data_IF_731366694982
#
_entry.id   IF_731366694982
#
_cell.length_a   1.000
_cell.length_b   1.000
_cell.length_c   1.000
_cell.angle_alpha   90.00
_cell.angle_beta   90.00
_cell.angle_gamma   90.00
#
_symmetry.space_group_name_H-M   'P 1'
#
loop_
_entity.id
_entity.type
_entity.pdbx_description
1 polymer ?
#
# COMPACT_ATOMS: atom_id res chain seq x y z
N UNK A 1 -14.49 4.89 -33.50
CA UNK A 1 -13.29 5.28 -34.22
C UNK A 1 -12.07 5.38 -33.43
N UNK A 2 -12.11 5.97 -32.10
CA UNK A 2 -10.92 6.15 -31.41
C UNK A 2 -10.63 5.05 -30.18
N UNK A 3 -11.92 4.51 -30.14
CA UNK A 3 -11.43 3.42 -28.96
C UNK A 3 -10.80 2.50 -29.09
N UNK A 4 -10.92 1.44 -30.16
CA UNK A 4 -9.73 0.47 -30.58
C UNK A 4 -7.92 1.39 -30.48
N UNK A 5 -8.03 2.10 -31.14
CA UNK A 5 -6.76 3.09 -31.02
C UNK A 5 -5.97 2.95 -29.68
N UNK A 6 -7.53 3.50 -28.42
CA UNK A 6 -6.83 3.60 -27.82
C UNK A 6 -6.85 2.64 -26.71
N UNK A 7 -7.23 1.71 -27.01
CA UNK A 7 -7.05 0.45 -26.93
C UNK A 7 -5.49 -0.12 -27.22
N UNK A 8 -5.35 -0.09 -28.00
CA UNK A 8 -3.24 -0.57 -28.78
C UNK A 8 -3.02 0.70 -28.06
N UNK A 9 -3.18 1.85 -27.95
CA UNK A 9 -1.91 2.73 -26.27
C UNK A 9 -2.10 1.88 -25.29
N UNK A 10 -3.54 1.24 -25.07
CA UNK A 10 -2.95 1.21 -23.08
C UNK A 10 -2.36 -0.60 -23.71
N UNK A 11 -2.57 -1.15 -24.59
CA UNK A 11 -1.97 -2.20 -24.24
C UNK A 11 -0.32 -2.04 -24.80
N UNK A 12 0.08 -1.16 -25.33
CA UNK A 12 1.67 -0.73 -25.47
C UNK A 12 2.00 -0.03 -24.56
N UNK A 13 1.31 0.60 -23.65
CA UNK A 13 1.77 1.25 -22.33
C UNK A 13 1.72 0.18 -21.10
N UNK A 14 1.26 -1.41 -21.44
CA UNK A 14 0.97 -2.11 -20.21
C UNK A 14 1.92 -3.07 -20.57
N UNK A 15 2.30 -3.36 -21.62
CA UNK A 15 3.02 -4.20 -22.46
C UNK A 15 4.52 -4.61 -21.74
N UNK A 16 5.16 -3.45 -21.31
CA UNK A 16 6.60 -3.72 -20.66
C UNK A 16 6.42 -4.46 -18.99
N UNK A 17 5.04 -4.25 -18.66
CA UNK A 17 4.68 -4.80 -17.51
C UNK A 17 4.09 -6.14 -17.71
N UNK A 18 3.75 -6.82 -18.94
CA UNK A 18 3.29 -8.29 -19.13
C UNK A 18 4.88 -9.10 -19.38
N UNK A 19 5.42 -8.36 -20.25
CA UNK A 19 6.65 -8.67 -20.56
C UNK A 19 7.57 -9.22 -19.41
N UNK A 20 7.97 -8.22 -18.48
CA UNK A 20 8.18 -8.28 -17.19
C UNK A 20 7.36 -9.71 -16.50
N UNK A 21 6.15 -9.56 -16.07
CA UNK A 21 5.56 -10.66 -15.64
C UNK A 21 5.86 -12.03 -16.15
N UNK A 22 6.06 -12.12 -17.37
CA UNK A 22 5.81 -13.47 -18.31
C UNK A 22 7.97 -13.62 -17.90
N UNK A 23 8.64 -12.83 -18.23
CA UNK A 23 10.18 -13.59 -18.17
C UNK A 23 10.60 -13.65 -16.75
N UNK A 24 9.85 -13.35 -15.38
CA UNK A 24 9.87 -13.20 -13.72
C UNK A 24 8.87 -14.32 -13.53
N UNK A 25 8.57 -15.18 -14.29
CA UNK A 25 7.22 -16.22 -13.65
C UNK A 25 6.15 -15.77 -13.02
N UNK A 26 5.68 -14.92 -13.59
CA UNK A 26 4.57 -14.81 -13.14
C UNK A 26 4.48 -14.08 -11.34
N UNK A 27 5.47 -13.13 -10.99
CA UNK A 27 5.78 -13.04 -9.83
C UNK A 27 4.01 -12.59 -8.93
N UNK A 28 3.19 -11.62 -9.20
CA UNK A 28 2.35 -11.23 -9.19
C UNK A 28 1.02 -11.96 -9.01
N UNK A 29 0.69 -13.38 -9.70
CA UNK A 29 0.27 -14.51 -8.94
C UNK A 29 0.72 -15.55 -8.56
N UNK A 30 2.14 -15.30 -7.61
CA UNK A 30 2.74 -16.10 -7.07
C UNK A 30 2.02 -15.18 -5.77
N UNK A 31 2.59 -14.02 -5.55
CA UNK A 31 2.06 -13.22 -4.55
C UNK A 31 0.26 -13.06 -4.47
N UNK A 32 -0.41 -13.14 -4.80
CA UNK A 32 -2.11 -13.47 -5.18
C UNK A 32 -2.17 -14.46 -4.32
N UNK A 33 -1.29 -16.05 -4.56
CA UNK A 33 -1.72 -17.53 -3.61
C UNK A 33 -1.33 -17.20 -2.81
N UNK A 34 -0.24 -16.63 -2.49
CA UNK A 34 0.31 -16.46 -1.21
C UNK A 34 -0.56 -15.58 0.06
N UNK A 35 -1.31 -14.60 -0.49
CA UNK A 35 -2.61 -13.74 0.02
C UNK A 35 -3.19 -14.35 0.52
N UNK A 36 -3.76 -15.56 -0.08
CA UNK A 36 -5.12 -16.44 0.13
C UNK A 36 -4.41 -17.40 1.04
N UNK A 37 -2.87 -17.87 0.68
CA UNK A 37 -2.56 -19.30 1.59
C UNK A 37 -2.43 -18.57 3.02
N UNK A 38 -1.84 -17.42 3.04
CA UNK A 38 -1.33 -16.93 4.58
C UNK A 38 -2.56 -16.15 5.23
N UNK A 39 -3.75 -16.22 4.75
CA UNK A 39 -4.69 -15.62 4.88
C UNK A 39 -4.27 -14.04 5.22
N UNK A 40 -3.71 -12.93 4.47
CA UNK A 40 -3.71 -11.70 4.74
C UNK A 40 -4.48 -10.78 4.78
N UNK A 41 -5.62 -10.75 3.84
CA UNK A 41 -6.54 -9.78 3.42
C UNK A 41 -7.71 -10.38 3.59
N UNK A 42 -8.34 -9.01 4.95
CA UNK A 42 -10.02 -9.40 5.14
C UNK A 42 -10.60 -10.12 3.56
N UNK A 43 -11.64 -11.39 3.89
CA UNK A 43 -12.44 -11.83 2.83
C UNK A 43 -13.86 -10.91 2.71
N UNK A 44 -14.20 -10.20 2.04
CA UNK A 44 -15.80 -9.45 1.90
C UNK A 44 -16.66 -10.93 1.09
N UNK A 45 -17.79 -10.63 2.16
CA UNK A 45 -18.40 -10.90 0.80
C UNK A 45 -19.34 -9.46 0.09
N UNK A 46 -19.93 -10.29 -1.37
CA UNK A 46 -20.37 -9.01 -2.20
C UNK A 46 -21.31 -8.14 -1.62
N UNK A 47 -21.56 -8.09 -0.48
CA UNK A 47 -22.73 -7.22 -0.22
C UNK A 47 -21.57 -5.82 0.65
N UNK A 48 -20.46 -6.73 1.52
CA UNK A 48 -19.57 -6.21 1.93
C UNK A 48 -18.72 -5.15 1.37
N UNK A 49 -18.24 -6.19 0.33
CA UNK A 49 -17.36 -5.47 -1.01
C UNK A 49 -18.26 -3.73 -1.30
N UNK A 50 -19.96 -4.02 -1.42
CA UNK A 50 -20.66 -3.04 -1.92
C UNK A 50 -20.58 -1.71 -0.91
N UNK A 51 -20.98 -2.07 0.49
CA UNK A 51 -20.38 -1.29 1.34
C UNK A 51 -19.08 -0.50 1.93
N UNK A 52 -18.51 -1.58 1.71
CA UNK A 52 -16.46 -0.68 1.55
C UNK A 52 -16.60 0.01 0.39
N UNK A 53 -17.28 -0.04 -0.56
CA UNK A 53 -17.06 1.13 -2.15
C UNK A 53 -17.57 2.60 -1.50
N UNK A 54 -19.02 2.26 -0.51
CA UNK A 54 -19.59 3.75 -0.48
C UNK A 54 -18.54 4.33 0.91
N UNK A 55 -18.30 3.69 1.51
CA UNK A 55 -17.16 4.00 2.67
C UNK A 55 -15.75 4.63 1.86
N UNK A 56 -15.47 4.15 0.95
CA UNK A 56 -14.02 4.36 0.41
C UNK A 56 -14.05 5.52 -0.09
N UNK A 57 -15.08 6.21 -0.75
CA UNK A 57 -15.53 7.39 -1.80
C UNK A 57 -16.09 8.21 -0.67
N UNK A 58 -16.74 7.93 0.30
CA UNK A 58 -17.04 8.98 1.09
C UNK A 58 -19.01 8.60 0.73
N UNK A 59 -19.81 8.15 2.04
CA UNK A 59 -20.89 8.56 1.76
C UNK A 59 -21.89 9.41 1.49
N UNK A 60 -21.59 10.37 1.66
CA UNK A 60 -22.04 11.67 1.02
C UNK A 60 -22.12 11.38 -0.89
N UNK A 61 -20.91 10.94 -1.63
CA UNK A 61 -20.83 10.50 -2.62
C UNK A 61 -21.13 9.94 -3.31
N UNK A 62 -22.41 8.93 -2.33
CA UNK A 62 -22.80 7.54 -3.18
C UNK A 62 -24.49 8.01 -3.70
N UNK A 63 -25.15 9.33 -3.38
CA UNK A 63 -26.28 9.23 -4.17
C UNK A 63 -25.64 9.82 -5.68
N UNK A 64 -24.63 10.27 -5.82
CA UNK A 64 -24.13 10.99 -7.21
C UNK A 64 -23.25 10.28 -8.07
N UNK A 65 -22.27 9.53 -7.25
CA UNK A 65 -22.30 8.09 -8.47
C UNK A 65 -22.75 7.17 -8.87
N UNK A 66 -24.21 6.92 -7.97
CA UNK A 66 -24.96 6.31 -8.39
C UNK A 66 -25.83 6.90 -9.45
N UNK A 67 -26.06 8.00 -8.99
CA UNK A 67 -26.77 8.79 -10.46
C UNK A 67 -25.93 8.94 -11.54
N UNK A 68 -24.65 8.86 -11.51
CA UNK A 68 -23.65 8.62 -12.64
C UNK A 68 -23.47 7.20 -12.83
N UNK A 69 -24.06 6.49 -12.79
CA UNK A 69 -24.01 5.00 -12.77
C UNK A 69 -25.73 4.28 -14.00
N UNK A 70 -26.58 5.24 -13.15
CA UNK A 70 -27.61 5.44 -14.16
C UNK A 70 -28.08 5.96 -14.82
N UNK A 71 -26.96 7.37 -14.65
CA UNK A 71 -26.74 7.92 -16.11
C UNK A 71 -26.23 8.07 -17.29
N UNK A 72 -25.06 6.86 -17.03
CA UNK A 72 -24.62 6.28 -18.18
C UNK A 72 -25.75 4.90 -18.97
N UNK A 73 -26.25 4.39 -18.18
CA UNK A 73 -27.27 3.76 -18.88
C UNK A 73 -28.63 3.93 -19.81
N UNK A 74 -29.20 4.74 -18.45
CA UNK A 74 -30.53 5.78 -18.83
C UNK A 74 -30.72 7.14 -19.60
N UNK A 75 -30.10 8.12 -19.58
CA UNK A 75 -29.66 9.35 -20.06
C UNK A 75 -29.37 9.12 -21.47
N UNK A 76 -30.25 10.03 -21.98
CA UNK A 76 -29.84 10.49 -23.87
C UNK A 76 -28.30 11.05 -23.92
N UNK A 77 -28.27 11.90 -22.77
CA UNK A 77 -26.39 12.61 -23.22
C UNK A 77 -25.62 11.57 -22.80
N UNK A 78 -25.84 10.25 -21.95
CA UNK A 78 -24.67 9.57 -22.15
C UNK A 78 -24.63 8.21 -22.79
N UNK A 79 -25.39 8.08 -23.88
CA UNK A 79 -25.57 7.28 -25.41
C UNK A 79 -24.01 6.81 -25.50
N UNK A 80 -23.31 8.08 -25.59
CA UNK A 80 -21.78 7.72 -26.22
C UNK A 80 -21.08 7.21 -25.03
N UNK A 81 -21.36 6.78 -23.71
CA UNK A 81 -20.28 6.86 -22.36
C UNK A 81 -20.98 5.52 -21.68
N UNK A 82 -21.69 4.77 -22.12
CA UNK A 82 -22.11 3.49 -21.61
C UNK A 82 -21.34 2.86 -21.77
N UNK A 83 -20.41 2.23 -22.27
CA UNK A 83 -19.16 1.90 -22.11
C UNK A 83 -18.73 1.81 -20.57
N UNK A 84 -18.32 3.23 -19.83
CA UNK A 84 -18.24 3.38 -19.12
C UNK A 84 -19.26 2.86 -17.75
N UNK A 85 -20.06 2.45 -18.10
CA UNK A 85 -21.02 2.03 -17.19
C UNK A 85 -20.77 0.42 -17.29
N UNK A 86 -20.43 -0.08 -18.35
CA UNK A 86 -20.26 -1.67 -18.68
C UNK A 86 -18.97 -1.79 -18.03
N UNK A 87 -18.00 -0.93 -17.73
CA UNK A 87 -16.54 -0.74 -17.45
C UNK A 87 -16.82 -1.06 -15.86
N UNK A 88 -17.70 0.16 -15.09
CA UNK A 88 -17.82 -0.42 -14.19
C UNK A 88 -18.00 -1.92 -13.69
N UNK A 89 -19.27 -1.96 -14.02
CA UNK A 89 -19.86 -3.20 -13.63
C UNK A 89 -19.01 -4.41 -14.15
N UNK A 90 -18.11 -4.52 -15.03
CA UNK A 90 -17.76 -5.25 -15.37
C UNK A 90 -15.99 -5.81 -14.14
N UNK A 91 -15.63 -4.21 -13.94
CA UNK A 91 -14.46 -4.33 -12.92
C UNK A 91 -15.21 -4.65 -11.11
N UNK A 92 -16.40 -3.97 -10.97
CA UNK A 92 -16.96 -4.49 -9.89
C UNK A 92 -17.21 -5.93 -9.56
N UNK A 93 -17.45 -6.64 -10.68
CA UNK A 93 -18.07 -8.08 -10.28
C UNK A 93 -16.87 -8.61 -10.42
N UNK A 94 -15.21 -8.54 -11.44
CA UNK A 94 -14.03 -9.17 -11.77
C UNK A 94 -13.63 -9.10 -10.09
N UNK A 95 -13.67 -7.42 -9.29
CA UNK A 95 -13.19 -7.62 -7.95
C UNK A 95 -13.60 -8.80 -6.86
N UNK A 96 -15.30 -8.48 -7.07
CA UNK A 96 -16.35 -9.78 -6.49
C UNK A 96 -15.24 -10.96 -6.80
N UNK A 97 -15.35 -11.21 -7.63
CA UNK A 97 -14.91 -13.10 -8.53
C UNK A 97 -13.45 -13.47 -7.95
N UNK A 98 -12.69 -12.27 -7.78
CA UNK A 98 -11.29 -12.08 -7.16
C UNK A 98 -10.86 -12.21 -5.65
N UNK A 99 -12.32 -12.17 -4.91
CA UNK A 99 -12.35 -12.03 -3.36
C UNK A 99 -10.96 -11.85 -2.51
N UNK A 100 -10.57 -12.70 -1.78
CA UNK A 100 -9.25 -12.29 -1.09
C UNK A 100 -7.78 -11.88 -2.26
N UNK A 101 -8.44 -12.11 -2.98
CA UNK A 101 -7.12 -11.63 -3.71
C UNK A 101 -7.51 -9.63 -4.20
N UNK A 102 -8.62 -9.30 -3.96
CA UNK A 102 -8.60 -7.73 -4.55
C UNK A 102 -8.81 -7.52 -3.26
N UNK A 103 -8.23 -6.18 -3.40
CA UNK A 103 -8.66 -5.30 -1.81
C UNK A 103 -9.83 -4.65 -2.62
N UNK A 104 -10.68 -4.20 -1.80
CA UNK A 104 -12.08 -3.13 -1.66
C UNK A 104 -11.36 -1.59 -2.67
N UNK A 105 -10.46 -1.41 -1.97
CA UNK A 105 -9.83 -0.29 -2.47
C UNK A 105 -9.25 -0.17 -4.31
N UNK A 106 -9.13 -1.57 -5.01
CA UNK A 106 -9.06 -1.53 -6.28
C UNK A 106 -9.73 -0.79 -7.50
N UNK A 107 -11.03 -0.52 -6.67
CA UNK A 107 -12.05 -0.12 -7.42
C UNK A 107 -11.94 1.55 -7.56
N UNK A 108 -11.54 2.19 -6.50
CA UNK A 108 -11.27 3.26 -6.41
C UNK A 108 -11.16 4.42 -7.48
N UNK A 109 -10.53 4.47 -8.28
CA UNK A 109 -9.83 4.77 -9.76
C UNK A 109 -10.55 5.16 -10.42
N UNK A 110 -12.08 4.13 -10.22
CA UNK A 110 -13.13 3.97 -11.54
C UNK A 110 -14.34 5.27 -10.88
N UNK A 111 -14.19 5.38 -9.44
CA UNK A 111 -15.05 6.78 -8.98
C UNK A 111 -15.01 8.01 -9.41
N UNK A 112 -13.93 8.73 -9.92
CA UNK A 112 -13.96 10.09 -10.57
C UNK A 112 -15.01 10.40 -11.97
N UNK A 113 -14.73 8.89 -12.94
CA UNK A 113 -15.93 8.72 -13.84
C UNK A 113 -17.48 8.69 -13.28
N UNK A 114 -17.76 7.86 -12.36
CA UNK A 114 -18.89 7.94 -11.68
C UNK A 114 -19.55 9.25 -11.13
N UNK A 115 -18.56 10.00 -10.63
CA UNK A 115 -18.66 11.43 -9.96
C UNK A 115 -19.15 12.38 -11.18
N UNK A 116 -18.37 12.72 -12.10
CA UNK A 116 -18.22 13.25 -12.76
C UNK A 116 -20.04 13.08 -13.98
N UNK A 117 -20.20 11.45 -14.09
CA UNK A 117 -21.57 11.41 -15.04
C UNK A 117 -22.41 11.70 -14.14
N UNK A 118 -22.50 11.89 -12.67
CA UNK A 118 -23.64 11.92 -11.73
C UNK A 118 -23.64 13.55 -11.52
N UNK A 119 -22.68 14.42 -11.83
CA UNK A 119 -22.67 15.79 -11.59
C UNK A 119 -23.26 16.03 -12.88
N UNK A 120 -23.04 15.52 -14.26
CA UNK A 120 -23.88 15.93 -15.22
C UNK A 120 -25.45 15.63 -15.61
N UNK A 121 -25.78 14.51 -14.58
CA UNK A 121 -26.76 13.79 -14.33
C UNK A 121 -27.58 14.75 -13.28
N UNK A 122 -27.21 15.12 -12.23
CA UNK A 122 -28.02 15.92 -11.39
C UNK A 122 -27.54 17.39 -12.37
N UNK A 123 -27.44 18.23 -13.21
CA UNK A 123 -27.16 19.36 -14.20
C UNK A 123 -28.45 19.31 -15.13
N UNK A 124 -28.41 17.79 -15.60
CA UNK A 124 -29.68 17.50 -16.65
C UNK A 124 -30.92 17.59 -15.91
N UNK A 125 -30.89 16.86 -15.37
CA UNK A 125 -32.22 16.15 -14.41
C UNK A 125 -32.85 17.25 -13.43
N UNK A 126 -32.15 17.19 -12.62
CA UNK A 126 -32.80 18.70 -11.52
C UNK A 126 -32.39 19.92 -11.43
N UNK A 127 -31.29 20.52 -11.86
CA UNK A 127 -31.29 21.93 -11.96
C UNK A 127 -31.73 22.53 -13.50
N UNK A 128 -32.05 21.70 -13.66
CA UNK A 128 -32.78 22.58 -15.07
C UNK A 128 -34.56 23.30 -14.43
N UNK A 129 -34.58 23.09 -13.25
CA UNK A 129 -35.98 23.41 -12.82
C UNK A 129 -35.77 24.40 -11.82
N UNK A 130 -35.86 25.42 -12.31
CA UNK A 130 -35.19 27.34 -10.97
C UNK A 130 -35.74 26.76 -9.63
N UNK A 131 -37.44 25.89 -9.57
CA UNK A 131 -37.33 25.12 -7.86
C UNK A 131 -36.68 24.82 -7.90
N UNK A 132 -35.52 24.36 -8.36
CA UNK A 132 -34.36 22.69 -7.52
C UNK A 132 -32.98 23.49 -7.31
N UNK A 133 -32.74 25.02 -7.77
CA UNK A 133 -31.64 25.71 -7.79
C UNK A 133 -30.90 25.76 -6.16
N UNK A 134 -31.52 25.34 -5.33
CA UNK A 134 -31.09 25.69 -4.05
C UNK A 134 -30.31 24.05 -3.92
N UNK A 135 -30.84 23.11 -4.74
CA UNK A 135 -29.84 21.65 -5.06
C UNK A 135 -28.04 21.88 -5.23
N UNK A 136 -28.08 22.99 -5.59
CA UNK A 136 -26.61 23.27 -5.97
C UNK A 136 -25.59 23.62 -4.88
N UNK A 137 -25.90 24.63 -4.32
CA UNK A 137 -25.51 25.10 -3.26
C UNK A 137 -25.12 23.99 -1.60
N UNK A 138 -26.52 23.30 -1.72
CA UNK A 138 -26.78 22.49 -0.80
C UNK A 138 -25.58 21.13 -0.66
N UNK A 139 -25.72 21.07 -2.23
CA UNK A 139 -24.71 19.57 -2.20
C UNK A 139 -24.00 20.34 -2.36
N UNK A 140 -23.03 21.23 -2.63
CA UNK A 140 -21.65 21.62 -2.31
C UNK A 140 -21.03 21.87 -1.00
N UNK A 141 -22.20 22.90 -0.33
CA UNK A 141 -22.12 22.80 1.11
C UNK A 141 -21.90 21.09 2.02
N UNK A 142 -22.85 20.46 1.77
CA UNK A 142 -22.45 19.38 2.23
C UNK A 142 -21.26 18.47 1.84
N UNK A 143 -20.76 18.39 0.80
CA UNK A 143 -19.51 17.81 0.49
C UNK A 143 -18.50 18.48 0.76
N UNK A 144 -18.32 19.71 1.20
CA UNK A 144 -16.94 20.71 1.38
C UNK A 144 -17.32 20.01 3.09
N UNK A 145 -18.39 20.40 3.98
CA UNK A 145 -18.53 20.22 5.18
C UNK A 145 -18.14 18.58 5.50
N UNK A 146 -18.67 18.00 4.76
CA UNK A 146 -18.61 16.23 5.15
C UNK A 146 -17.57 16.07 4.81
N UNK A 147 -16.34 16.22 3.50
CA UNK A 147 -15.12 16.62 3.05
C UNK A 147 -14.23 17.21 4.75
N UNK A 148 -14.54 18.20 4.76
CA UNK A 148 -13.86 18.59 6.25
C UNK A 148 -13.95 17.80 7.38
N UNK A 149 -14.75 17.75 7.07
CA UNK A 149 -15.07 16.28 9.11
C UNK A 149 -14.73 15.11 8.77
N UNK A 150 -14.11 14.81 7.47
CA UNK A 150 -13.15 13.55 7.58
C UNK A 150 -11.90 13.77 6.81
N UNK A 151 -11.38 14.74 6.47
CA UNK A 151 -10.41 14.96 5.58
C UNK A 151 -9.17 14.77 6.91
N UNK A 152 -8.97 14.20 7.96
CA UNK A 152 -8.22 14.08 8.79
C UNK A 152 -7.76 12.82 8.80
N UNK A 153 -8.90 12.09 8.56
CA UNK A 153 -8.83 10.68 8.04
C UNK A 153 -7.95 9.60 7.02
N UNK A 154 -7.82 10.54 5.93
CA UNK A 154 -7.21 10.28 4.84
C UNK A 154 -6.28 11.76 4.74
N UNK A 155 -6.15 12.15 5.05
CA UNK A 155 -5.00 13.48 5.10
C UNK A 155 -4.12 13.55 6.59
N UNK A 156 -2.74 13.43 6.41
CA UNK A 156 -2.15 13.63 7.29
C UNK A 156 -2.03 15.16 7.68
N UNK A 157 -3.54 15.73 8.05
CA UNK A 157 -2.84 17.38 8.60
C UNK A 157 -3.28 17.35 10.33
N UNK A 158 -3.42 16.61 10.92
CA UNK A 158 -3.33 17.17 12.20
C UNK A 158 -2.07 16.35 12.98
N UNK A 159 -1.84 17.11 14.03
CA UNK A 159 -0.80 16.04 15.06
C UNK A 159 -1.25 14.50 15.29
N UNK A 160 -0.15 13.69 15.64
CA UNK A 160 -0.51 12.03 15.72
C UNK A 160 -1.51 12.12 17.41
N UNK A 161 -1.23 12.55 18.26
CA UNK A 161 -2.24 12.58 19.49
C UNK A 161 -3.68 13.39 19.45
N UNK A 162 -3.49 14.44 18.24
CA UNK A 162 -4.66 15.15 18.08
C UNK A 162 -5.44 14.23 17.48
N UNK A 163 -5.24 13.60 15.84
CA UNK A 163 -5.59 12.99 15.48
C UNK A 163 -6.20 11.47 16.10
N UNK A 164 -5.38 11.18 17.07
CA UNK A 164 -6.22 9.87 17.91
C UNK A 164 -7.01 10.52 18.38
N UNK A 165 -6.99 11.67 19.43
CA UNK A 165 -8.64 11.62 20.32
C UNK A 165 -9.86 12.31 19.12
N UNK A 166 -9.31 12.76 18.08
CA UNK A 166 -10.23 12.56 16.60
C UNK A 166 -11.15 11.90 15.89
N UNK A 167 -10.55 10.41 16.32
CA UNK A 167 -10.91 9.56 15.49
C UNK A 167 -11.12 8.72 16.60
N UNK A 168 -11.71 9.29 17.76
CA UNK A 168 -12.91 8.54 18.59
C UNK A 168 -13.94 9.32 18.59
N UNK A 169 -14.20 10.81 17.57
CA UNK A 169 -15.43 10.95 17.60
C UNK A 169 -15.74 10.73 16.28
N UNK A 170 -14.95 10.18 15.12
CA UNK A 170 -15.61 9.48 13.97
C UNK A 170 -15.75 8.13 14.02
N UNK A 171 -17.39 7.23 13.80
CA UNK A 171 -17.36 5.95 13.78
C UNK A 171 -16.79 5.36 13.02
N UNK A 172 -15.74 5.67 11.73
CA UNK A 172 -15.53 4.74 10.50
C UNK A 172 -14.02 4.64 10.85
N UNK A 173 -13.47 4.83 11.81
CA UNK A 173 -11.95 5.04 12.18
C UNK A 173 -11.00 3.76 11.89
N UNK A 174 -11.68 2.37 12.13
CA UNK A 174 -10.87 1.07 12.61
C UNK A 174 -11.53 -0.14 11.53
N UNK A 175 -11.36 -0.53 10.55
CA UNK A 175 -11.85 -1.30 9.35
C UNK A 175 -10.12 -1.51 9.18
N UNK A 176 -9.51 -2.31 9.81
CA UNK A 176 -8.42 -3.17 9.56
C UNK A 176 -8.74 -3.99 8.30
N UNK A 177 -7.91 -3.40 6.93
CA UNK A 177 -7.68 -4.09 6.00
C UNK A 177 -6.66 -5.72 5.78
N UNK A 178 -6.50 -5.78 6.78
CA UNK A 178 -5.51 -7.32 6.54
C UNK A 178 -5.18 -7.26 8.00
N UNK A 179 -5.14 -8.92 8.26
CA UNK A 179 -5.52 -9.99 9.82
C UNK A 179 -3.44 -9.19 10.94
N UNK A 180 -3.63 -7.96 10.74
CA UNK A 180 -2.33 -7.69 11.85
C UNK A 180 -2.87 -7.01 12.82
N UNK A 181 -2.14 -6.92 14.07
CA UNK A 181 -1.96 -6.32 15.06
C UNK A 181 -2.14 -4.58 15.12
N UNK A 182 -3.06 -4.18 15.51
CA UNK A 182 -3.17 -2.56 15.20
C UNK A 182 -2.51 -2.15 16.19
N UNK A 183 -1.84 -0.78 16.04
CA UNK A 183 -1.35 0.33 17.14
C UNK A 183 -2.27 1.37 17.52
N UNK A 184 -1.35 2.12 18.12
CA UNK A 184 -2.13 3.65 18.22
C UNK A 184 -2.85 4.16 16.92
N UNK A 185 -2.49 4.81 15.89
CA UNK A 185 -2.43 5.39 14.94
C UNK A 185 -3.27 3.49 13.99
N UNK A 186 -4.09 4.24 12.91
CA UNK A 186 -4.85 2.93 11.96
C UNK A 186 -3.44 2.94 10.94
N UNK A 187 -4.23 1.62 10.60
CA UNK A 187 -2.81 1.38 9.39
C UNK A 187 -2.03 2.23 8.63
N UNK A 188 -2.99 3.33 7.88
CA UNK A 188 -2.35 4.36 6.62
C UNK A 188 -1.49 4.98 7.13
N UNK A 189 -1.54 5.52 8.70
CA UNK A 189 -0.68 6.91 9.25
C UNK A 189 0.30 5.51 10.15
N UNK A 190 0.07 4.41 11.27
CA UNK A 190 0.93 3.79 11.23
C UNK A 190 1.91 3.30 10.45
N UNK A 191 2.05 3.02 9.15
CA UNK A 191 2.86 2.67 8.06
C UNK A 191 3.90 4.33 7.48
N UNK A 192 3.59 5.01 7.77
CA UNK A 192 4.15 6.64 7.80
C UNK A 192 5.17 6.55 8.83
N UNK A 193 5.46 6.07 9.75
CA UNK A 193 6.11 6.14 11.04
C UNK A 193 7.57 5.05 11.41
N UNK A 194 8.51 5.52 11.81
CA UNK A 194 9.54 4.92 11.99
C UNK A 194 10.73 4.72 11.15
N UNK A 195 10.67 4.70 10.13
CA UNK A 195 11.53 4.54 8.38
C UNK A 195 12.47 5.62 8.77
N UNK A 196 12.64 6.52 9.22
CA UNK A 196 13.47 7.73 9.34
C UNK A 196 14.16 7.25 10.67
N UNK A 197 13.73 7.41 11.74
CA UNK A 197 14.55 6.83 12.91
C UNK A 197 15.22 5.54 12.67
N UNK A 198 14.46 4.35 11.99
CA UNK A 198 15.24 3.03 11.88
C UNK A 198 16.76 3.30 10.91
N UNK A 199 16.55 4.37 10.13
CA UNK A 199 17.62 4.40 9.28
C UNK A 199 18.71 5.18 9.56
N UNK A 200 18.30 6.16 10.91
CA UNK A 200 19.47 6.83 12.43
C UNK A 200 19.64 5.57 12.86
N UNK A 201 18.97 4.95 13.29
CA UNK A 201 19.88 3.41 14.57
C UNK A 201 20.50 2.33 13.52
N UNK A 202 20.41 1.94 12.26
CA UNK A 202 20.72 1.56 11.18
C UNK A 202 22.30 2.11 11.39
N UNK A 203 22.09 3.48 10.73
CA UNK A 203 23.46 4.34 10.82
C UNK A 203 24.57 4.68 12.04
N UNK A 204 23.91 4.37 13.10
CA UNK A 204 24.71 4.29 14.47
C UNK A 204 25.72 3.33 14.30
N UNK A 205 24.64 2.34 13.98
CA UNK A 205 25.22 0.75 14.62
C UNK A 205 25.98 0.53 13.18
N UNK A 206 26.05 1.23 11.63
CA UNK A 206 26.79 0.73 10.67
C UNK A 206 28.50 1.63 11.17
N UNK A 207 28.40 2.86 11.67
CA UNK A 207 29.10 3.62 12.15
C UNK A 207 30.39 3.13 13.10
N UNK A 208 29.56 2.20 13.96
CA UNK A 208 30.19 1.79 15.00
C UNK A 208 31.41 0.75 14.39
N UNK A 209 31.26 -0.14 13.52
CA UNK A 209 31.96 -0.99 12.66
C UNK A 209 33.39 0.02 12.32
N UNK A 210 34.26 -0.80 12.24
CA UNK A 210 35.71 -0.64 11.93
C UNK A 210 35.37 0.15 10.43
N UNK A 211 36.39 0.82 9.78
CA UNK A 211 36.28 1.53 8.72
C UNK A 211 36.26 0.51 7.06
N UNK A 212 37.31 -0.47 7.40
CA UNK A 212 37.78 -1.57 6.97
C UNK A 212 36.15 -2.79 6.61
N UNK A 213 35.54 -2.89 7.81
CA UNK A 213 34.96 -3.56 7.83
C UNK A 213 32.99 -2.78 7.27
N UNK A 214 33.23 -1.58 7.56
CA UNK A 214 32.13 -0.56 6.78
C UNK A 214 31.55 -1.14 5.40
N UNK A 215 32.53 -1.01 4.49
CA UNK A 215 32.72 -1.07 3.45
C UNK A 215 32.21 -2.65 2.56
N UNK A 216 32.29 -3.67 3.25
CA UNK A 216 32.15 -4.86 3.17
C UNK A 216 30.92 -5.38 4.06
N UNK A 217 30.00 -4.61 4.70
CA UNK A 217 28.89 -4.49 5.30
C UNK A 217 27.36 -4.27 4.77
N UNK A 218 26.78 -5.80 4.54
CA UNK A 218 25.70 -5.38 3.58
C UNK A 218 24.49 -5.19 5.08
N UNK A 219 23.32 -4.59 4.65
CA UNK A 219 22.47 -4.04 5.60
C UNK A 219 21.12 -5.12 4.68
N UNK A 220 20.01 -5.96 5.78
CA UNK A 220 19.15 -6.74 5.33
C UNK A 220 18.22 -6.33 6.12
N UNK A 221 17.17 -5.86 5.31
CA UNK A 221 15.55 -5.75 6.28
C UNK A 221 14.76 -7.08 6.08
N UNK A 222 13.93 -7.40 6.45
CA UNK A 222 13.39 -8.64 6.50
C UNK A 222 12.05 -8.10 5.40
N UNK A 223 11.62 -7.58 5.48
CA UNK A 223 10.77 -6.70 4.55
C UNK A 223 11.04 -5.28 4.23
N UNK A 224 10.27 -4.99 2.77
CA UNK A 224 10.54 -3.86 1.93
C UNK A 224 10.25 -2.67 2.08
N UNK A 225 9.87 -2.15 3.27
CA UNK A 225 9.33 -1.15 3.93
C UNK A 225 11.14 -1.07 4.96
N UNK A 226 11.55 -1.74 5.74
CA UNK A 226 12.46 -1.83 6.19
C UNK A 226 13.47 -1.50 5.05
N UNK A 227 13.84 -2.00 3.90
CA UNK A 227 14.83 -1.72 3.00
C UNK A 227 14.65 -0.74 2.29
N UNK A 228 13.38 -0.77 2.09
CA UNK A 228 13.12 1.11 1.46
C UNK A 228 13.48 2.34 2.55
N UNK A 229 13.18 1.85 3.78
CA UNK A 229 13.93 3.17 4.54
C UNK A 229 15.18 3.54 4.41
N UNK A 230 16.12 1.98 4.52
CA UNK A 230 17.41 2.47 4.38
C UNK A 230 18.05 2.79 3.13
N UNK A 231 17.31 2.55 1.83
CA UNK A 231 17.64 2.83 0.61
C UNK A 231 17.31 4.35 0.23
N UNK A 232 16.12 4.83 1.31
CA UNK A 232 16.18 6.45 0.93
C UNK A 232 16.53 7.19 1.50
N UNK A 233 16.02 7.27 3.47
CA UNK A 233 16.60 7.92 4.16
C UNK A 233 18.22 7.49 4.77
N UNK A 234 18.86 6.13 4.63
CA UNK A 234 20.04 5.82 4.74
C UNK A 234 20.85 6.57 3.74
N UNK A 235 20.38 7.43 2.93
CA UNK A 235 21.89 8.00 2.06
C UNK A 235 22.35 9.51 2.93
N UNK A 236 21.84 10.42 3.68
CA UNK A 236 21.99 11.42 4.39
C UNK A 236 23.05 11.00 5.51
N UNK A 237 23.35 9.79 5.65
CA UNK A 237 23.97 9.02 6.33
C UNK A 237 25.41 8.55 5.46
N UNK A 238 25.32 8.46 4.88
CA UNK A 238 26.10 7.22 3.58
C UNK A 238 25.92 5.89 3.69
N UNK A 239 25.17 5.52 4.37
CA UNK A 239 24.74 3.68 4.11
C UNK A 239 24.44 3.81 2.94
N UNK A 240 25.04 1.78 3.00
CA UNK A 240 25.09 1.29 1.56
C UNK A 240 23.71 1.03 1.12
N UNK A 241 23.37 0.49 0.00
CA UNK A 241 21.81 0.37 -0.29
C UNK A 241 21.88 -1.08 -0.20
N UNK A 242 20.36 -1.44 0.88
CA UNK A 242 20.04 -2.71 1.40
C UNK A 242 20.15 -3.93 0.11
N UNK A 243 19.75 -4.65 0.90
CA UNK A 243 19.28 -6.27 0.36
C UNK A 243 18.16 -6.37 1.15
N UNK A 244 17.18 -7.38 0.42
CA UNK A 244 15.85 -8.15 1.36
C UNK A 244 15.95 -9.38 0.05
N UNK A 245 15.05 -10.24 0.88
CA UNK A 245 14.52 -11.29 0.13
C UNK A 245 12.73 -11.24 -0.34
N UNK A 246 12.61 -9.95 0.05
CA UNK A 246 10.99 -9.56 0.34
C UNK A 246 10.65 -8.94 -1.18
N UNK A 247 9.78 -9.26 -2.09
CA UNK A 247 9.26 -8.79 -2.76
C UNK A 247 10.41 -8.76 -4.18
N UNK A 248 9.92 -7.18 -4.74
CA UNK A 248 11.05 -7.11 -5.85
C UNK A 248 12.68 -6.67 -5.47
N UNK A 249 12.79 -6.64 -3.94
CA UNK A 249 14.54 -6.82 -3.26
C UNK A 249 15.07 -7.89 -4.00
N UNK A 250 14.26 -9.09 -4.02
CA UNK A 250 14.75 -10.37 -4.25
C UNK A 250 15.51 -10.30 -6.01
N UNK A 251 14.59 -9.83 -6.64
CA UNK A 251 15.31 -9.49 -7.63
C UNK A 251 16.45 -8.43 -7.84
N UNK A 252 16.49 -7.71 -7.56
CA UNK A 252 17.52 -6.98 -7.17
C UNK A 252 18.93 -7.79 -7.10
N UNK A 253 19.19 -9.02 -5.89
CA UNK A 253 19.77 -9.67 -5.84
C UNK A 253 20.47 -9.51 -4.36
N UNK A 254 21.68 -10.01 -4.26
CA UNK A 254 22.99 -9.59 -2.84
C UNK A 254 24.16 -8.46 -3.25
N UNK A 255 23.42 -8.15 -4.60
CA UNK A 255 24.34 -6.42 -4.92
C UNK A 255 25.85 -7.91 -4.94
N UNK A 256 27.31 -6.87 -4.15
CA UNK A 256 28.41 -7.15 -4.31
C UNK A 256 28.67 -7.83 -2.98
N UNK A 257 27.78 -8.09 -2.31
CA UNK A 257 28.18 -9.21 -0.83
C UNK A 257 28.09 -10.17 -0.32
N UNK A 258 29.15 -10.41 0.27
CA UNK A 258 29.25 -11.97 0.51
C UNK A 258 28.85 -12.58 1.72
N UNK A 259 28.40 -11.83 2.44
CA UNK A 259 27.83 -11.66 3.63
C UNK A 259 28.67 -11.93 4.74
N UNK A 260 30.00 -11.78 4.71
CA UNK A 260 30.79 -11.87 5.56
C UNK A 260 30.67 -10.69 6.74
N UNK A 261 29.94 -10.10 6.66
CA UNK A 261 29.11 -9.02 7.91
C UNK A 261 28.11 -8.24 7.18
N UNK A 262 27.02 -8.73 7.92
CA UNK A 262 25.61 -8.52 7.43
C UNK A 262 24.77 -7.33 9.04
N UNK A 263 24.52 -6.34 8.62
CA UNK A 263 24.07 -5.99 9.87
C UNK A 263 22.07 -5.98 9.45
N UNK A 264 21.61 -6.92 10.66
CA UNK A 264 20.01 -7.55 10.28
C UNK A 264 19.34 -6.94 10.80
N UNK A 265 17.82 -6.67 10.20
CA UNK A 265 17.31 -5.99 11.05
C UNK A 265 15.87 -6.94 11.47
N UNK A 266 15.30 -6.59 12.39
CA UNK A 266 14.12 -7.50 12.85
C UNK A 266 13.67 -8.96 13.02
N UNK A 267 15.10 -9.73 12.98
CA UNK A 267 15.01 -11.08 12.80
C UNK A 267 15.00 -11.17 14.73
N UNK A 268 14.97 -12.92 14.82
CA UNK A 268 15.65 -13.43 15.80
C UNK A 268 17.00 -14.26 16.21
N UNK A 269 17.38 -13.93 17.43
CA UNK A 269 19.04 -14.07 17.49
C UNK A 269 18.97 -15.71 17.21
N UNK A 270 18.11 -16.50 17.62
CA UNK A 270 18.24 -17.98 17.53
C UNK A 270 18.26 -18.04 15.92
N UNK A 271 17.42 -18.13 15.09
CA UNK A 271 17.23 -17.80 14.00
C UNK A 271 18.78 -17.30 12.85
N UNK A 272 19.12 -16.31 13.43
CA UNK A 272 20.53 -15.74 12.94
C UNK A 272 21.68 -16.84 13.37
N UNK A 273 21.96 -17.12 14.77
CA UNK A 273 22.90 -17.91 14.88
C UNK A 273 22.49 -19.49 14.11
N UNK A 274 21.92 -19.87 13.63
CA UNK A 274 21.49 -20.85 12.55
C UNK A 274 22.65 -21.02 11.35
N UNK A 275 22.76 -19.77 11.14
CA UNK A 275 23.32 -19.34 9.54
C UNK A 275 24.56 -18.48 9.75
N UNK A 276 24.86 -17.79 10.56
CA UNK A 276 26.02 -16.76 11.20
C UNK A 276 26.96 -17.39 12.19
N UNK A 277 28.20 -17.21 12.42
CA UNK A 277 29.40 -17.60 13.46
C UNK A 277 29.15 -16.97 14.56
N UNK A 278 28.87 -15.45 14.41
CA UNK A 278 28.87 -14.37 15.59
C UNK A 278 27.49 -13.96 15.32
N UNK A 279 26.35 -13.32 16.47
CA UNK A 279 25.58 -12.30 16.21
C UNK A 279 25.20 -11.93 17.62
N UNK A 280 25.75 -10.65 17.60
CA UNK A 280 25.82 -9.17 18.34
C UNK A 280 24.35 -8.34 18.35
N UNK A 281 23.78 -8.61 19.12
CA UNK A 281 22.81 -7.07 19.34
C UNK A 281 23.17 -6.36 19.40
N UNK A 282 22.91 -5.10 18.24
CA UNK A 282 23.77 -3.93 18.78
C UNK A 282 22.58 -3.21 19.33
N UNK A 283 21.72 -2.81 18.18
CA UNK A 283 20.73 -1.87 18.95
C UNK A 283 19.57 -2.56 19.19
N UNK A 284 18.32 -1.28 19.44
CA UNK A 284 16.84 -2.44 19.42
C UNK A 284 15.80 -0.41 18.69
N UNK A 285 15.29 -1.16 17.47
CA UNK A 285 14.41 0.31 16.90
C UNK A 285 13.48 0.16 17.29
N UNK A 286 12.90 1.16 17.83
CA UNK A 286 11.36 1.68 18.57
C UNK A 286 10.74 2.75 18.10
N UNK A 287 9.38 2.71 17.58
CA UNK A 287 8.51 3.60 17.52
C UNK A 287 7.58 3.40 17.80
N UNK A 288 6.66 4.26 18.58
CA UNK A 288 5.75 4.35 19.25
C UNK A 288 4.40 4.32 18.28
N UNK A 289 4.56 5.44 17.17
CA UNK A 289 3.36 5.25 16.25
C UNK A 289 3.52 4.29 15.19
N UNK A 290 4.38 3.88 15.08
CA UNK A 290 4.66 2.70 13.67
C UNK A 290 3.46 1.64 14.18
N UNK A 291 3.60 0.80 12.95
CA UNK A 291 2.68 -1.16 13.40
C UNK A 291 3.50 -1.38 14.15
N UNK A 292 2.62 -1.89 14.83
CA UNK A 292 3.37 -3.00 16.29
C UNK A 292 4.21 -4.09 15.81
N UNK A 293 4.41 -4.46 14.97
CA UNK A 293 5.44 -5.31 13.71
C UNK A 293 6.55 -5.00 13.27
N UNK A 294 6.77 -3.48 13.21
CA UNK A 294 7.57 -2.62 12.75
C UNK A 294 8.38 -1.62 13.58
N UNK A 295 8.09 -2.20 15.10
CA UNK A 295 8.55 -1.47 16.41
C UNK A 295 8.84 -2.37 17.05
N UNK A 296 10.29 -2.43 18.43
CA UNK A 296 10.98 -3.35 18.95
C UNK A 296 11.73 -4.57 17.94
N UNK A 297 12.43 -3.62 16.74
CA UNK A 297 13.20 -4.76 16.06
C UNK A 297 14.71 -4.39 16.67
N UNK A 298 15.01 -5.46 16.62
CA UNK A 298 16.58 -5.67 16.80
C UNK A 298 16.90 -5.50 15.70
N UNK A 299 18.21 -5.08 16.09
CA UNK A 299 19.11 -5.00 14.83
C UNK A 299 20.58 -5.47 15.75
N UNK A 300 21.29 -6.91 14.68
CA UNK A 300 22.27 -7.30 14.75
C UNK A 300 23.30 -7.10 13.79
N UNK A 301 24.42 -7.11 14.60
CA UNK A 301 25.75 -7.34 14.03
C UNK A 301 25.82 -8.80 12.98
N UNK A 302 26.21 -9.62 12.31
CA UNK A 302 26.12 -10.88 12.31
C UNK A 302 27.30 -10.74 11.49
N UNK A 303 28.46 -11.91 11.78
CA UNK A 303 29.31 -12.13 11.13
C UNK A 303 29.60 -13.69 10.68
N UNK A 304 30.37 -13.98 9.96
CA UNK A 304 30.78 -15.40 9.17
C UNK A 304 29.35 -16.19 8.99
N UNK A 305 29.14 -15.77 7.94
CA UNK A 305 27.95 -16.58 6.97
C UNK A 305 28.27 -17.69 7.14
N UNK A 306 27.47 -18.90 7.39
CA UNK A 306 28.15 -20.18 7.16
C UNK A 306 28.36 -21.13 5.93
N UNK A 307 27.39 -20.31 5.36
CA UNK A 307 27.36 -20.87 3.80
C UNK A 307 27.65 -19.34 2.96
N UNK A 308 28.02 -19.27 1.60
CA UNK A 308 27.57 -18.37 0.55
C UNK A 308 26.02 -17.63 0.59
N UNK A 309 26.33 -16.14 0.49
CA UNK A 309 25.33 -15.27 0.49
C UNK A 309 24.64 -15.82 -0.99
N UNK A 310 25.48 -16.45 -1.83
CA UNK A 310 24.58 -16.94 -3.15
C UNK A 310 23.93 -17.78 -2.84
N UNK A 311 24.22 -19.11 -1.87
CA UNK A 311 23.61 -20.53 -1.65
C UNK A 311 22.42 -20.04 -0.65
N UNK A 312 22.61 -18.80 0.08
CA UNK A 312 21.47 -18.18 0.87
C UNK A 312 20.42 -18.04 -0.10
N UNK A 313 20.50 -16.98 -0.52
CA UNK A 313 19.67 -16.02 -1.47
C UNK A 313 18.62 -16.52 -1.82
N UNK A 314 18.51 -17.99 -2.73
CA UNK A 314 17.07 -18.40 -2.68
C UNK A 314 16.38 -18.68 -1.97
N UNK A 315 16.56 -19.18 -0.21
CA UNK A 315 16.37 -19.24 0.65
C UNK A 315 15.47 -18.11 1.52
N UNK A 316 15.63 -16.66 0.89
CA UNK A 316 15.32 -15.96 1.66
C UNK A 316 14.03 -15.21 0.83
N UNK A 317 13.65 -15.65 -0.33
CA UNK A 317 12.63 -15.37 -1.15
C UNK A 317 11.39 -15.47 -0.22
N UNK A 318 10.58 -13.70 0.11
CA UNK A 318 9.56 -14.21 0.43
C UNK A 318 8.71 -12.70 -0.12
N UNK A 319 6.99 -13.31 -0.33
CA UNK A 319 6.32 -12.50 -0.79
C UNK A 319 5.07 -11.73 -0.14
N UNK A 320 5.06 -12.44 1.47
CA UNK A 320 4.17 -12.18 2.07
C UNK A 320 4.73 -12.49 3.40
#
# INVERSE_FOLDING_TARGET
RWFLLGGVVAFVLFLPHLVWQITHNFPTLEWQNNVVAQNKNVQLSPVEFFLQQILMVHPLTFPIWLLGLYGFFFSDFAKEFRAFGWAYIFLFLIFIALGAKAKAYYLTPFYPVLLGGGAVAISSFILRRERYSWVRPTLMSVLIIGGAYTAPLVLPILPEETFIEYSKLVPVSNSAGEHHRMGKLPQQYADMHGWEELAADVAKVYRSLPEGEQKKCAIFGQNYGEAGAIDLFGRKYNLPKAISGHQNYYFWGPREYTGELVIVIGDSKESLERVFTSVDLAAVHESEYAMPYESNLPIFVCRGLKTSLKDLWPKVKEWI
#
